data_IF_400038475355
#
_entry.id   IF_400038475355
#
_cell.length_a   1.000
_cell.length_b   1.000
_cell.length_c   1.000
_cell.angle_alpha   90.00
_cell.angle_beta   90.00
_cell.angle_gamma   90.00
#
_symmetry.space_group_name_H-M   'P 1'
#
loop_
_entity.id
_entity.type
_entity.pdbx_description
1 polymer ?
#
# COMPACT_ATOMS: atom_id res chain seq x y z
N UNK A 1 -13.31 3.91 -11.12
CA UNK A 1 -12.51 3.94 -10.18
C UNK A 1 -13.01 4.14 -9.01
N UNK A 2 -12.75 3.60 -8.12
CA UNK A 2 -13.21 3.62 -6.91
C UNK A 2 -12.92 4.64 -6.12
N UNK A 3 -13.52 5.32 -5.53
CA UNK A 3 -13.31 6.58 -4.54
C UNK A 3 -14.09 6.74 -3.38
N UNK A 4 -12.90 7.40 -2.66
CA UNK A 4 -13.87 6.89 -0.76
C UNK A 4 -12.76 7.55 -0.07
N UNK A 5 -13.16 7.91 0.91
CA UNK A 5 -12.25 9.24 1.97
C UNK A 5 -12.16 7.39 3.23
N UNK A 6 -10.87 7.77 3.62
CA UNK A 6 -10.51 6.50 4.44
C UNK A 6 -9.86 6.99 5.74
N UNK A 7 -10.89 7.13 7.05
CA UNK A 7 -9.90 7.39 8.49
C UNK A 7 -8.72 6.39 8.89
N UNK A 8 -8.85 4.93 8.19
CA UNK A 8 -7.55 4.17 8.90
C UNK A 8 -7.56 2.98 8.16
N UNK A 9 -6.55 2.01 8.03
CA UNK A 9 -6.32 0.98 7.69
C UNK A 9 -7.19 -0.07 7.87
N UNK A 10 -8.19 -0.16 8.98
CA UNK A 10 -9.40 -1.00 8.77
C UNK A 10 -10.45 -1.19 7.71
N UNK A 11 -10.73 0.33 7.70
CA UNK A 11 -11.58 0.86 6.54
C UNK A 11 -11.45 0.43 5.33
N UNK A 12 -9.89 0.36 4.90
CA UNK A 12 -9.24 0.84 3.56
C UNK A 12 -9.36 -0.69 3.46
N UNK A 13 -9.37 -1.94 4.02
CA UNK A 13 -9.05 -3.14 4.12
C UNK A 13 -10.58 -3.73 3.57
N UNK A 14 -11.36 -2.87 3.80
CA UNK A 14 -12.99 -3.44 3.62
C UNK A 14 -12.82 -3.16 2.35
N UNK A 15 -12.36 -1.85 1.31
CA UNK A 15 -12.30 -2.02 -0.18
C UNK A 15 -11.17 -3.00 -0.94
N UNK A 16 -9.86 -2.22 0.23
CA UNK A 16 -8.81 -3.39 -0.82
C UNK A 16 -8.01 -4.51 0.61
N UNK A 17 -8.50 -5.57 0.59
CA UNK A 17 -8.42 -6.84 2.18
C UNK A 17 -7.07 -7.26 1.76
N UNK A 18 -6.44 -7.08 0.79
CA UNK A 18 -5.01 -7.36 0.82
C UNK A 18 -3.85 -6.13 1.16
N UNK A 19 -4.61 -5.21 1.36
CA UNK A 19 -3.56 -3.93 1.89
C UNK A 19 -3.07 -4.05 3.35
N UNK A 20 -1.66 -4.16 3.34
CA UNK A 20 -0.66 -4.94 4.58
C UNK A 20 -0.14 -2.98 5.38
N UNK A 21 -0.35 -2.88 6.57
CA UNK A 21 0.64 -1.89 7.16
C UNK A 21 2.11 -2.03 7.31
N UNK A 22 2.98 -2.21 6.90
CA UNK A 22 4.11 -1.98 6.97
C UNK A 22 5.32 -1.18 7.81
N UNK A 23 5.16 -0.94 8.73
CA UNK A 23 5.50 0.53 9.69
C UNK A 23 4.80 1.34 9.58
N UNK A 24 5.85 2.52 8.65
CA UNK A 24 5.08 3.52 7.88
C UNK A 24 3.90 3.18 6.68
N UNK A 25 4.47 2.26 5.99
CA UNK A 25 3.89 2.08 4.57
C UNK A 25 2.67 0.86 4.59
N UNK A 26 1.89 1.28 3.80
CA UNK A 26 0.74 0.61 2.73
C UNK A 26 1.42 0.00 2.06
N UNK A 27 1.71 -1.57 1.98
CA UNK A 27 1.79 -2.69 0.48
C UNK A 27 1.02 -3.02 0.27
N UNK A 28 0.44 -2.84 -1.17
CA UNK A 28 -1.11 -3.36 -2.33
C UNK A 28 -0.71 -4.39 -3.36
N UNK A 29 -1.02 -5.41 -3.01
CA UNK A 29 -1.00 -6.05 -4.47
C UNK A 29 -1.65 -6.30 -5.60
N UNK A 30 -0.67 -5.86 -6.66
CA UNK A 30 -1.44 -5.38 -7.80
C UNK A 30 -1.36 -6.65 -9.13
N UNK A 31 -1.96 -7.01 -10.16
CA UNK A 31 -1.75 -7.40 -11.47
C UNK A 31 -1.75 -8.85 -10.86
N UNK A 32 -2.59 -9.32 -10.06
CA UNK A 32 -2.58 -11.28 -9.70
C UNK A 32 -1.38 -11.58 -8.62
N UNK A 33 -0.62 -10.34 -7.85
CA UNK A 33 0.22 -10.77 -6.76
C UNK A 33 1.71 -10.50 -7.36
N UNK A 34 1.55 -9.68 -8.56
CA UNK A 34 2.81 -9.67 -9.07
C UNK A 34 3.66 -8.21 -9.17
N UNK A 35 2.78 -7.66 -8.54
CA UNK A 35 3.44 -6.14 -8.03
C UNK A 35 2.92 -5.42 -6.65
N UNK A 36 3.82 -5.30 -6.25
CA UNK A 36 4.11 -4.67 -4.93
C UNK A 36 4.08 -3.30 -4.94
N UNK A 37 3.13 -2.02 -4.77
CA UNK A 37 2.78 -0.69 -4.41
C UNK A 37 3.10 -0.25 -3.11
N UNK A 38 4.15 0.45 -3.01
CA UNK A 38 4.41 1.06 -1.46
C UNK A 38 3.92 2.38 -1.18
N UNK A 39 2.61 2.74 -0.48
CA UNK A 39 2.31 4.03 -0.30
C UNK A 39 2.53 4.29 1.17
N UNK A 40 2.96 5.80 1.67
CA UNK A 40 2.52 6.10 2.29
C UNK A 40 1.49 6.92 2.74
N UNK A 41 0.03 6.78 3.61
CA UNK A 41 -0.75 6.79 3.30
C UNK A 41 -0.87 8.39 4.25
N UNK A 42 -1.04 9.34 4.52
CA UNK A 42 -2.12 10.26 5.51
C UNK A 42 -3.34 10.29 5.74
N UNK A 43 -4.10 9.71 6.57
CA UNK A 43 -5.26 9.49 6.43
C UNK A 43 -6.28 11.02 7.10
N UNK A 44 -5.59 11.19 7.86
CA UNK A 44 -6.10 13.16 8.17
C UNK A 44 -5.88 14.19 7.71
N UNK A 45 -4.84 13.56 6.33
CA UNK A 45 -5.01 14.89 5.05
C UNK A 45 -5.15 14.26 3.84
N UNK A 46 -6.20 13.11 3.85
CA UNK A 46 -6.80 12.29 2.46
C UNK A 46 -5.98 12.44 1.59
N UNK A 47 -4.38 12.62 2.06
CA UNK A 47 -3.24 12.24 0.75
C UNK A 47 -2.54 10.74 0.59
N UNK A 48 -2.16 10.35 0.09
CA UNK A 48 -1.63 9.39 -0.78
C UNK A 48 0.12 9.50 -1.30
N UNK A 49 0.97 9.21 -0.98
CA UNK A 49 2.08 9.00 -1.46
C UNK A 49 2.82 7.72 -1.95
N UNK A 50 2.86 7.94 -3.53
CA UNK A 50 3.81 6.43 -3.91
C UNK A 50 4.90 6.66 -3.51
N UNK A 51 5.72 5.40 -2.91
CA UNK A 51 6.94 5.35 -2.77
C UNK A 51 7.67 4.34 -3.42
N UNK A 52 7.57 3.28 -3.78
CA UNK A 52 7.89 2.88 -4.87
C UNK A 52 6.56 1.39 -5.57
N UNK A 53 7.32 0.92 -6.54
CA UNK A 53 6.54 -0.11 -7.10
C UNK A 53 7.47 -1.43 -7.70
N UNK A 54 7.34 -2.34 -6.70
CA UNK A 54 8.32 -3.17 -7.55
C UNK A 54 7.53 -4.62 -7.86
N UNK A 55 8.58 -4.99 -8.18
CA UNK A 55 8.06 -6.75 -8.76
C UNK A 55 7.74 -7.64 -7.31
N UNK A 56 7.54 -8.40 -7.11
CA UNK A 56 7.29 -9.52 -5.87
C UNK A 56 9.15 -9.88 -5.89
N UNK A 57 9.70 -10.10 -6.64
CA UNK A 57 11.08 -10.67 -6.37
C UNK A 57 12.24 -9.34 -5.83
N UNK A 58 11.93 -8.27 -6.00
CA UNK A 58 12.22 -6.87 -6.27
C UNK A 58 11.85 -6.76 -4.16
N UNK A 59 10.76 -6.72 -3.89
CA UNK A 59 9.71 -6.73 -2.84
C UNK A 59 10.35 -7.40 -1.98
N UNK A 60 10.70 -8.94 -2.29
CA UNK A 60 11.62 -10.29 -1.55
C UNK A 60 12.80 -9.79 -1.19
N UNK A 61 13.36 -9.02 -1.41
CA UNK A 61 14.91 -8.57 -1.47
C UNK A 61 14.63 -7.45 -0.39
N UNK A 62 13.57 -6.94 0.66
CA UNK A 62 13.62 -6.45 1.49
C UNK A 62 14.42 -4.62 1.23
N UNK A 63 15.29 -4.75 0.43
CA UNK A 63 15.59 -3.55 0.32
C UNK A 63 15.42 -1.95 0.97
N UNK A 64 13.94 -1.99 0.38
CA UNK A 64 12.94 -0.83 0.28
C UNK A 64 12.68 -0.74 1.62
N UNK A 65 13.63 -1.03 2.53
CA UNK A 65 13.06 -1.10 4.04
C UNK A 65 14.42 -0.03 4.81
N UNK A 66 15.25 0.09 4.17
CA UNK A 66 16.60 0.81 4.50
C UNK A 66 16.41 2.37 3.97
#
# INVERSE_FOLDING_TARGET
MKTGQFQSIAELRTIFPNADKVGKLTVFNIGGNKIRLLAAIHYNRQKIYIREVLTRAEYDKNKWKE
#
